data_IF_177173251891
#
_entry.id   IF_177173251891
#
_cell.length_a   1.000
_cell.length_b   1.000
_cell.length_c   1.000
_cell.angle_alpha   90.00
_cell.angle_beta   90.00
_cell.angle_gamma   90.00
#
_symmetry.space_group_name_H-M   'P 1'
#
loop_
_entity.id
_entity.type
_entity.pdbx_description
1 polymer ?
#
# COMPACT_ATOMS: atom_id res chain seq x y z
N UNK A 1 11.52 15.07 -6.55
CA UNK A 1 10.27 15.78 -6.21
C UNK A 1 10.34 16.34 -7.79
N UNK A 2 9.92 16.40 -9.15
CA UNK A 2 9.36 16.69 -9.98
C UNK A 2 7.92 16.41 -10.38
N UNK A 3 7.70 15.31 -10.06
CA UNK A 3 6.14 14.82 -10.65
C UNK A 3 5.32 15.53 -10.14
N UNK A 4 4.78 15.73 -9.24
CA UNK A 4 3.43 16.36 -8.66
C UNK A 4 3.25 17.89 -9.83
N UNK A 5 4.09 18.66 -9.64
CA UNK A 5 3.36 19.78 -10.87
C UNK A 5 3.28 19.31 -12.33
N UNK A 6 4.05 18.30 -12.54
CA UNK A 6 3.95 17.84 -13.88
C UNK A 6 2.64 16.62 -14.29
N UNK A 7 2.40 16.14 -13.04
CA UNK A 7 1.13 15.17 -13.29
C UNK A 7 -0.20 16.20 -12.85
N UNK A 8 -0.27 16.92 -12.17
CA UNK A 8 -1.20 18.19 -11.91
C UNK A 8 -1.79 18.62 -13.39
N UNK A 9 -0.48 19.02 -14.48
CA UNK A 9 -0.50 19.81 -15.33
C UNK A 9 -1.20 18.42 -16.68
N UNK A 10 -0.41 17.63 -16.44
CA UNK A 10 -1.15 16.28 -17.41
C UNK A 10 -2.72 16.00 -16.65
N UNK A 11 -2.66 15.77 -15.90
CA UNK A 11 -4.36 16.09 -15.38
C UNK A 11 -5.54 16.92 -15.70
N UNK A 12 -4.75 18.56 -15.56
CA UNK A 12 -5.08 19.41 -15.84
C UNK A 12 -6.03 19.75 -17.41
N UNK A 13 -5.17 19.07 -18.47
CA UNK A 13 -5.45 18.81 -19.67
C UNK A 13 -6.23 18.04 -20.22
N UNK A 14 -5.92 16.11 -19.60
CA UNK A 14 -7.10 15.47 -19.32
C UNK A 14 -8.42 16.12 -19.15
N UNK A 15 -8.90 16.98 -18.36
CA UNK A 15 -10.00 17.27 -17.39
C UNK A 15 -10.48 17.94 -18.50
N UNK A 16 -9.83 19.18 -19.64
CA UNK A 16 -10.40 19.51 -20.61
C UNK A 16 -11.29 19.20 -21.84
N UNK A 17 -10.56 17.48 -22.26
CA UNK A 17 -11.52 17.12 -22.98
C UNK A 17 -12.74 16.32 -22.94
N UNK A 18 -13.16 16.37 -21.31
CA UNK A 18 -14.41 15.97 -21.12
C UNK A 18 -15.44 16.77 -20.60
N UNK A 19 -15.34 17.81 -21.31
CA UNK A 19 -16.13 19.04 -20.45
C UNK A 19 -17.47 18.91 -21.97
N UNK A 20 -17.94 17.81 -22.29
CA UNK A 20 -18.80 17.73 -23.69
C UNK A 20 -19.82 16.32 -22.81
N UNK A 21 -19.87 16.45 -21.50
CA UNK A 21 -21.28 15.61 -20.64
C UNK A 21 -22.01 16.48 -19.59
N UNK A 22 -23.48 16.61 -19.72
CA UNK A 22 -24.28 17.07 -18.91
C UNK A 22 -24.04 16.44 -17.44
N UNK A 23 -23.91 17.13 -16.30
CA UNK A 23 -23.85 16.51 -15.23
C UNK A 23 -24.74 17.33 -14.56
N UNK A 24 -26.45 16.18 -13.94
CA UNK A 24 -27.24 16.87 -12.84
C UNK A 24 -26.75 16.88 -11.63
N UNK A 25 -27.32 18.29 -11.26
CA UNK A 25 -27.33 18.88 -9.68
C UNK A 25 -27.57 18.05 -8.91
N UNK A 26 -26.42 17.19 -7.90
CA UNK A 26 -26.58 16.82 -6.14
C UNK A 26 -26.67 17.74 -5.22
N UNK A 27 -27.66 17.92 -4.40
CA UNK A 27 -27.58 18.56 -3.32
C UNK A 27 -26.93 18.47 -1.98
N UNK A 28 -26.57 19.10 -0.94
CA UNK A 28 -25.41 19.16 -0.09
C UNK A 28 -26.75 17.90 0.86
N UNK A 29 -26.31 17.61 1.68
CA UNK A 29 -26.36 17.67 3.34
C UNK A 29 -25.64 16.23 4.15
N UNK A 30 -24.65 17.40 5.45
CA UNK A 30 -23.98 16.98 6.03
C UNK A 30 -24.46 15.85 7.17
N UNK A 31 -23.69 14.81 7.53
CA UNK A 31 -23.89 14.40 9.21
C UNK A 31 -22.52 13.89 9.40
N UNK A 32 -22.13 14.56 10.79
CA UNK A 32 -20.54 14.48 11.31
C UNK A 32 -21.58 13.12 12.48
N UNK A 33 -20.66 12.40 12.91
CA UNK A 33 -20.64 11.80 14.39
C UNK A 33 -20.31 10.77 14.82
N UNK A 34 -19.45 9.86 15.07
CA UNK A 34 -19.66 8.39 15.94
C UNK A 34 -18.28 7.85 16.30
N UNK A 35 -17.69 8.05 17.33
CA UNK A 35 -16.19 7.76 18.21
C UNK A 35 -16.70 6.37 18.53
N UNK A 36 -15.65 5.35 18.78
CA UNK A 36 -15.81 4.18 19.29
C UNK A 36 -14.69 4.71 20.42
N UNK A 37 -15.22 4.18 21.42
CA UNK A 37 -14.78 4.30 22.69
C UNK A 37 -14.71 2.74 23.06
N UNK A 38 -13.16 2.37 23.58
CA UNK A 38 -12.51 1.29 24.63
C UNK A 38 -13.34 1.23 25.64
N UNK A 39 -13.92 0.38 26.20
CA UNK A 39 -13.60 -0.04 27.91
C UNK A 39 -13.26 -1.38 28.42
N UNK A 40 -11.72 -1.23 29.35
CA UNK A 40 -11.47 -2.01 29.78
C UNK A 40 -12.36 -2.12 31.11
N UNK A 41 -12.04 -3.45 31.39
CA UNK A 41 -12.39 -3.87 33.14
C UNK A 41 -11.89 -5.34 33.00
N UNK A 42 -10.76 -5.21 34.49
CA UNK A 42 -10.62 -6.25 35.58
C UNK A 42 -11.90 -6.40 36.37
N UNK A 43 -12.05 -7.41 37.00
CA UNK A 43 -12.69 -7.57 38.47
C UNK A 43 -12.59 -9.00 38.55
N UNK A 44 -12.49 -9.02 39.69
CA UNK A 44 -12.19 -10.57 40.54
C UNK A 44 -13.51 -11.05 40.85
N UNK A 45 -13.01 -12.56 41.34
CA UNK A 45 -14.04 -13.17 41.76
C UNK A 45 -13.96 -13.40 43.20
N UNK A 46 -14.75 -13.77 44.07
CA UNK A 46 -15.28 -15.27 44.13
C UNK A 46 -16.62 -15.69 44.55
N UNK A 47 -16.81 -17.12 44.00
CA UNK A 47 -17.94 -17.38 45.18
C UNK A 47 -18.74 -18.21 44.57
N UNK A 48 -18.80 -20.15 44.18
CA UNK A 48 -19.75 -20.91 45.18
C UNK A 48 -20.33 -21.62 44.36
N UNK A 49 -20.12 -22.69 43.89
CA UNK A 49 -21.27 -23.99 44.17
C UNK A 49 -22.21 -24.08 43.24
N UNK A 50 -22.56 -25.13 42.35
CA UNK A 50 -23.56 -25.92 41.74
C UNK A 50 -24.61 -26.80 42.34
N UNK A 51 -25.50 -27.15 42.00
CA UNK A 51 -26.11 -28.48 40.69
C UNK A 51 -27.38 -27.97 40.19
N UNK A 52 -27.76 -28.51 39.13
CA UNK A 52 -28.96 -29.37 38.19
C UNK A 52 -29.83 -28.25 37.85
N UNK A 53 -29.42 -28.72 36.38
CA UNK A 53 -30.84 -28.02 34.99
C UNK A 53 -29.87 -28.56 33.95
N UNK A 54 -30.10 -29.53 33.12
CA UNK A 54 -30.08 -30.01 31.69
C UNK A 54 -29.72 -29.08 30.89
N UNK A 55 -28.00 -29.71 30.02
CA UNK A 55 -27.53 -29.46 28.72
C UNK A 55 -28.79 -29.71 27.60
N UNK A 56 -29.00 -29.24 26.83
CA UNK A 56 -29.45 -29.38 25.53
C UNK A 56 -27.89 -29.37 24.84
N UNK A 57 -27.20 -29.97 24.10
CA UNK A 57 -26.22 -29.77 23.43
C UNK A 57 -26.36 -28.81 22.31
N UNK A 58 -25.28 -27.99 22.33
CA UNK A 58 -25.56 -27.37 20.75
C UNK A 58 -24.02 -26.94 20.36
N UNK A 59 -24.99 -28.84 19.05
CA UNK A 59 -23.79 -29.06 17.69
C UNK A 59 -24.59 -28.10 17.19
N UNK A 60 -24.01 -27.58 15.68
CA UNK A 60 -24.42 -26.54 15.01
C UNK A 60 -23.97 -25.20 14.20
N UNK A 61 -22.74 -25.05 14.61
CA UNK A 61 -22.48 -23.92 14.10
C UNK A 61 -21.08 -24.27 12.73
N UNK A 62 -20.72 -25.41 12.70
CA UNK A 62 -19.35 -25.66 11.86
C UNK A 62 -19.94 -26.68 10.49
N UNK A 63 -21.26 -26.68 10.16
CA UNK A 63 -21.54 -27.22 9.28
C UNK A 63 -22.15 -26.59 8.20
N UNK A 64 -22.06 -25.62 8.67
CA UNK A 64 -23.36 -24.53 7.69
C UNK A 64 -22.09 -23.65 6.70
N UNK A 65 -20.97 -23.33 7.46
CA UNK A 65 -20.01 -22.41 6.82
C UNK A 65 -18.93 -23.31 6.04
N UNK A 66 -18.32 -24.67 6.38
CA UNK A 66 -17.64 -25.28 5.09
C UNK A 66 -18.79 -25.73 3.84
N UNK A 67 -19.91 -25.68 4.37
CA UNK A 67 -21.04 -26.03 2.93
C UNK A 67 -20.92 -24.42 2.52
N UNK A 68 -21.06 -23.25 2.75
CA UNK A 68 -21.11 -22.14 2.24
C UNK A 68 -19.91 -22.18 1.30
N UNK A 69 -18.74 -22.19 1.87
CA UNK A 69 -17.55 -21.57 1.10
C UNK A 69 -17.33 -22.76 0.36
N UNK A 70 -17.72 -24.33 0.31
CA UNK A 70 -17.85 -25.24 -0.90
C UNK A 70 -18.68 -25.02 -2.01
N UNK A 71 -19.53 -24.14 -1.76
CA UNK A 71 -21.03 -23.41 -2.80
C UNK A 71 -20.39 -22.27 -3.58
N UNK A 72 -19.22 -21.38 -2.82
CA UNK A 72 -17.85 -20.47 -3.47
C UNK A 72 -17.29 -20.75 -4.50
N UNK A 73 -16.82 -22.01 -4.00
CA UNK A 73 -15.88 -23.02 -4.39
C UNK A 73 -15.87 -23.21 -6.16
N UNK A 74 -17.48 -24.18 -6.23
CA UNK A 74 -18.56 -24.51 -7.38
C UNK A 74 -18.48 -23.12 -8.06
N UNK A 75 -18.93 -22.24 -7.43
CA UNK A 75 -19.14 -21.45 -8.58
C UNK A 75 -18.05 -20.23 -9.16
N UNK A 76 -16.90 -20.51 -8.06
CA UNK A 76 -15.88 -19.55 -9.43
C UNK A 76 -15.44 -20.70 -10.43
N UNK A 77 -15.49 -22.10 -9.97
CA UNK A 77 -15.14 -23.08 -10.81
C UNK A 77 -15.81 -23.21 -11.98
N UNK A 78 -17.13 -22.91 -12.08
CA UNK A 78 -18.20 -22.79 -13.16
C UNK A 78 -17.99 -21.48 -13.52
N UNK A 79 -17.59 -20.16 -13.50
CA UNK A 79 -17.30 -19.23 -13.50
C UNK A 79 -16.09 -19.01 -14.43
N UNK A 80 -14.90 -19.18 -14.58
CA UNK A 80 -13.41 -19.72 -14.84
C UNK A 80 -13.58 -20.91 -15.83
N UNK A 81 -14.36 -21.97 -15.73
CA UNK A 81 -14.78 -23.29 -16.89
C UNK A 81 -15.06 -23.14 -18.28
N UNK A 82 -15.99 -22.03 -17.72
CA UNK A 82 -16.81 -21.88 -19.29
C UNK A 82 -17.51 -22.57 -19.62
N UNK A 83 -18.10 -23.82 -18.96
CA UNK A 83 -18.80 -24.78 -19.37
C UNK A 83 -17.90 -25.89 -19.52
N UNK A 84 -16.65 -26.07 -19.37
CA UNK A 84 -15.80 -27.38 -19.46
C UNK A 84 -15.44 -27.63 -18.08
N UNK A 85 -14.72 -29.31 -18.52
CA UNK A 85 -15.23 -29.88 -17.05
C UNK A 85 -14.23 -29.86 -16.37
N UNK A 86 -13.34 -28.61 -17.03
CA UNK A 86 -11.48 -28.62 -16.77
C UNK A 86 -11.24 -27.38 -16.66
N UNK A 87 -10.36 -26.61 -16.16
CA UNK A 87 -9.85 -25.66 -16.25
C UNK A 87 -8.39 -26.09 -16.06
N UNK A 88 -7.90 -25.31 -17.25
CA UNK A 88 -5.92 -25.05 -17.29
C UNK A 88 -5.47 -23.94 -16.62
N UNK A 89 -4.60 -24.67 -15.71
CA UNK A 89 -4.03 -23.47 -14.72
C UNK A 89 -3.42 -22.25 -15.21
N UNK A 90 -2.87 -22.59 -16.61
CA UNK A 90 -2.83 -20.99 -17.21
C UNK A 90 -3.67 -19.75 -17.32
N UNK A 91 -5.19 -20.51 -17.65
CA UNK A 91 -6.65 -20.34 -18.01
C UNK A 91 -7.09 -19.17 -16.40
N UNK A 92 -6.73 -19.77 -15.34
CA UNK A 92 -6.36 -19.61 -14.25
C UNK A 92 -5.95 -18.02 -13.69
N UNK A 93 -4.56 -18.58 -14.41
CA UNK A 93 -4.01 -17.32 -13.80
C UNK A 93 -3.73 -16.22 -14.41
N UNK A 94 -4.52 -16.34 -16.02
CA UNK A 94 -4.76 -15.50 -16.88
C UNK A 94 -5.85 -14.70 -16.37
N UNK A 95 -7.31 -15.59 -15.51
CA UNK A 95 -7.90 -15.05 -15.53
C UNK A 95 -8.30 -13.70 -14.23
N UNK A 96 -7.26 -14.04 -13.48
CA UNK A 96 -6.53 -13.85 -11.89
C UNK A 96 -6.21 -12.20 -12.15
N UNK A 97 -5.18 -12.81 -13.40
CA UNK A 97 -3.95 -11.27 -13.41
C UNK A 97 -5.11 -10.40 -13.99
N UNK A 98 -6.35 -10.35 -14.86
CA UNK A 98 -7.19 -10.03 -15.52
C UNK A 98 -8.36 -9.20 -14.43
N UNK A 99 -7.76 -9.70 -12.87
CA UNK A 99 -8.42 -9.03 -11.86
C UNK A 99 -7.46 -7.96 -11.23
N UNK A 100 -6.13 -7.30 -11.72
CA UNK A 100 -4.99 -6.89 -11.03
C UNK A 100 -4.33 -7.44 -10.25
N UNK A 101 -4.69 -8.30 -9.81
CA UNK A 101 -4.11 -9.60 -8.26
C UNK A 101 -2.69 -10.36 -8.96
N UNK A 102 -1.88 -9.76 -8.57
CA UNK A 102 -0.67 -10.99 -9.07
C UNK A 102 -0.45 -12.58 -8.27
N UNK A 103 0.18 -13.29 -9.33
CA UNK A 103 0.07 -14.69 -8.44
C UNK A 103 1.08 -14.49 -7.15
N UNK A 104 2.33 -13.40 -7.28
CA UNK A 104 3.20 -13.70 -6.09
C UNK A 104 2.37 -12.44 -4.72
N UNK A 105 1.09 -12.56 -5.10
CA UNK A 105 0.63 -11.93 -3.84
C UNK A 105 0.24 -12.77 -2.41
N UNK A 106 1.39 -12.35 -1.39
CA UNK A 106 0.96 -13.13 -0.24
C UNK A 106 0.00 -14.17 0.30
N UNK A 107 -1.34 -12.73 -0.06
CA UNK A 107 -2.78 -13.44 0.41
C UNK A 107 -2.97 -14.48 -0.17
N UNK A 108 -2.23 -15.18 -1.29
CA UNK A 108 -2.72 -15.96 -2.42
C UNK A 108 -1.32 -17.48 -2.48
N UNK A 109 -0.81 -17.47 -1.79
CA UNK A 109 0.51 -18.01 -1.61
C UNK A 109 0.35 -19.34 -1.11
N UNK A 110 -0.80 -19.91 -0.31
CA UNK A 110 -1.29 -21.59 -0.66
C UNK A 110 -2.03 -21.81 -1.32
N UNK A 111 -2.98 -21.13 -2.03
CA UNK A 111 -3.58 -21.27 -2.98
C UNK A 111 -2.62 -21.51 -4.39
N UNK A 112 -1.79 -21.10 -4.77
CA UNK A 112 -0.65 -20.98 -6.07
C UNK A 112 0.56 -21.80 -5.39
N UNK A 113 0.66 -22.35 -4.19
CA UNK A 113 1.34 -23.30 -3.64
C UNK A 113 1.11 -24.68 -4.01
N UNK A 114 -0.29 -24.69 -3.54
CA UNK A 114 -1.17 -25.95 -3.74
C UNK A 114 -1.63 -26.35 -5.31
N UNK A 115 -1.45 -25.59 -5.84
CA UNK A 115 -1.59 -25.04 -7.53
C UNK A 115 -0.42 -25.93 -8.16
N UNK A 116 1.24 -25.28 -7.58
CA UNK A 116 2.17 -25.86 -8.26
C UNK A 116 2.48 -27.49 -7.56
N UNK A 117 1.88 -27.84 -6.70
CA UNK A 117 2.30 -29.02 -5.97
C UNK A 117 1.03 -30.40 -6.57
N UNK A 118 0.26 -29.74 -7.22
CA UNK A 118 -1.05 -30.81 -8.00
C UNK A 118 -0.43 -30.88 -8.92
N UNK A 119 0.20 -30.00 -10.28
CA UNK A 119 0.90 -30.19 -11.38
C UNK A 119 2.43 -31.03 -11.35
N UNK A 120 3.11 -31.25 -10.53
CA UNK A 120 3.93 -31.84 -10.20
C UNK A 120 3.78 -33.54 -9.86
N UNK A 121 2.88 -33.32 -9.07
CA UNK A 121 2.39 -34.54 -8.71
C UNK A 121 1.47 -35.58 -9.89
N UNK A 122 0.57 -34.78 -10.44
CA UNK A 122 -0.31 -35.08 -11.61
C UNK A 122 0.36 -34.96 -12.76
N UNK A 123 0.07 -36.78 -13.80
CA UNK A 123 0.77 -36.72 -15.10
C UNK A 123 -0.37 -35.95 -16.31
N UNK A 124 -1.28 -35.25 -15.21
CA UNK A 124 -2.23 -34.78 -16.34
C UNK A 124 -2.20 -32.93 -16.45
N UNK A 125 -0.85 -32.77 -17.11
CA UNK A 125 -0.73 -31.56 -17.79
C UNK A 125 -1.11 -30.29 -17.22
N UNK A 126 -1.37 -30.52 -15.99
CA UNK A 126 -1.81 -28.95 -15.31
C UNK A 126 -3.68 -28.65 -15.61
N UNK A 127 -4.40 -29.96 -15.57
CA UNK A 127 -5.85 -29.68 -15.82
C UNK A 127 -6.38 -30.14 -14.57
N UNK A 128 -6.83 -28.85 -13.99
CA UNK A 128 -7.82 -29.35 -12.78
C UNK A 128 -9.33 -29.52 -12.68
N UNK A 129 -9.71 -30.10 -12.34
CA UNK A 129 -10.73 -30.59 -12.13
C UNK A 129 -11.66 -29.90 -10.70
N UNK A 130 -12.99 -30.25 -10.89
CA UNK A 130 -14.11 -29.23 -10.02
C UNK A 130 -13.20 -29.38 -8.71
N UNK A 131 -13.01 -31.05 -7.97
CA UNK A 131 -12.18 -31.28 -6.63
C UNK A 131 -11.22 -30.70 -6.28
N UNK A 132 -9.72 -30.89 -7.13
CA UNK A 132 -8.64 -30.27 -7.36
C UNK A 132 -8.85 -28.69 -7.16
N UNK A 133 -9.41 -27.74 -8.18
CA UNK A 133 -9.54 -26.76 -7.85
C UNK A 133 -10.04 -25.77 -6.23
N UNK A 134 -10.96 -27.10 -5.81
CA UNK A 134 -11.92 -26.48 -4.29
C UNK A 134 -10.77 -26.50 -3.35
N UNK A 135 -10.12 -27.83 -3.51
CA UNK A 135 -8.83 -27.54 -2.50
C UNK A 135 -8.01 -26.73 -2.85
N UNK A 136 -7.40 -25.99 -4.24
CA UNK A 136 -6.56 -25.45 -3.98
C UNK A 136 -7.13 -24.08 -3.65
N UNK A 137 -8.51 -23.60 -4.19
CA UNK A 137 -8.83 -22.25 -3.25
C UNK A 137 -9.52 -22.18 -2.20
N UNK A 138 -9.33 -23.08 -1.43
CA UNK A 138 -10.14 -23.19 -0.17
C UNK A 138 -9.73 -22.15 0.57
N UNK A 139 -8.32 -21.99 0.82
CA UNK A 139 -7.71 -21.44 1.84
C UNK A 139 -7.91 -19.94 1.31
N UNK A 140 -8.12 -19.32 0.29
CA UNK A 140 -8.49 -18.05 -0.24
C UNK A 140 -10.02 -17.72 -0.94
N UNK A 141 -10.42 -18.24 -1.07
CA UNK A 141 -12.28 -18.48 -1.62
C UNK A 141 -12.19 -17.42 -1.33
N UNK A 142 -12.44 -16.74 -0.36
CA UNK A 142 -13.18 -14.95 -0.01
C UNK A 142 -12.68 -13.62 -1.19
N UNK A 143 -11.22 -14.03 -0.89
CA UNK A 143 -10.57 -13.02 -2.03
C UNK A 143 -10.78 -13.08 -3.04
N UNK A 144 -10.43 -14.80 -3.75
CA UNK A 144 -10.64 -14.76 -4.75
C UNK A 144 -12.31 -15.11 -5.79
N UNK A 145 -13.11 -14.55 -4.53
CA UNK A 145 -14.78 -14.52 -4.62
C UNK A 145 -15.01 -13.16 -5.40
N UNK A 146 -14.17 -11.89 -4.35
CA UNK A 146 -14.55 -10.98 -4.23
C UNK A 146 -13.58 -10.13 -5.81
N UNK A 147 -12.91 -11.14 -6.27
CA UNK A 147 -12.07 -10.74 -7.46
C UNK A 147 -12.47 -10.68 -8.80
N UNK A 148 -12.87 -12.51 -8.59
CA UNK A 148 -13.88 -12.52 -9.88
C UNK A 148 -15.10 -12.03 -10.01
N UNK A 149 -15.84 -12.04 -9.00
CA UNK A 149 -16.72 -10.95 -8.82
C UNK A 149 -17.24 -9.64 -8.99
N UNK A 150 -16.07 -8.45 -9.52
CA UNK A 150 -16.01 -7.33 -9.82
C UNK A 150 -16.05 -6.35 -8.42
N UNK A 151 -15.85 -7.58 -7.51
CA UNK A 151 -15.79 -6.68 -5.42
C UNK A 151 -14.59 -5.68 -5.78
N UNK A 152 -13.48 -6.04 -5.59
CA UNK A 152 -12.92 -4.69 -5.75
C UNK A 152 -13.22 -3.12 -6.22
N UNK A 153 -12.71 -2.32 -5.09
CA UNK A 153 -12.30 -1.49 -5.55
C UNK A 153 -12.70 -0.61 -7.16
N UNK A 154 -11.72 -1.23 -7.71
CA UNK A 154 -11.87 -1.23 -9.18
C UNK A 154 -12.18 -2.06 -9.90
N UNK A 155 -13.91 -2.29 -10.45
CA UNK A 155 -13.99 -3.68 -10.89
C UNK A 155 -13.49 -4.05 -11.94
N UNK A 156 -13.30 -3.02 -13.09
CA UNK A 156 -12.69 -3.22 -14.64
C UNK A 156 -11.32 -2.71 -14.63
N UNK A 157 -10.39 -3.44 -14.33
CA UNK A 157 -8.87 -3.37 -13.61
C UNK A 157 -8.34 -3.08 -15.21
N UNK A 158 -8.40 -3.94 -16.58
CA UNK A 158 -7.67 -3.73 -17.53
C UNK A 158 -8.04 -2.52 -18.07
N UNK A 159 -9.23 -1.95 -18.28
CA UNK A 159 -9.68 -0.90 -19.10
C UNK A 159 -8.82 0.07 -17.75
N UNK A 160 -9.32 0.45 -16.54
CA UNK A 160 -8.60 0.96 -15.93
C UNK A 160 -6.91 1.25 -16.35
N UNK A 161 -6.29 0.05 -16.12
CA UNK A 161 -4.80 -0.12 -16.48
C UNK A 161 -4.37 0.35 -18.25
N UNK A 162 -5.61 0.55 -18.84
CA UNK A 162 -5.04 1.15 -20.58
C UNK A 162 -4.98 2.44 -20.55
N UNK A 163 -5.88 3.45 -19.24
CA UNK A 163 -6.22 4.38 -19.06
C UNK A 163 -4.53 5.18 -18.18
N UNK A 164 -4.26 4.22 -17.46
CA UNK A 164 -2.39 4.30 -17.05
C UNK A 164 -1.93 4.92 -17.80
N UNK A 165 -2.09 3.91 -19.24
CA UNK A 165 -0.77 3.79 -19.78
C UNK A 165 -0.94 4.85 -20.82
N UNK A 166 -1.76 5.11 -21.11
CA UNK A 166 -2.15 6.29 -22.04
C UNK A 166 -1.87 7.59 -21.09
N UNK A 167 -1.70 7.66 -20.04
CA UNK A 167 -1.63 8.87 -19.37
C UNK A 167 0.20 8.82 -19.25
N UNK A 168 0.52 7.37 -18.96
CA UNK A 168 2.38 7.63 -18.69
C UNK A 168 2.90 7.59 -20.30
N UNK A 169 2.42 7.34 -21.31
CA UNK A 169 2.88 8.06 -22.59
C UNK A 169 3.01 9.70 -22.81
N UNK A 170 1.77 9.90 -22.59
CA UNK A 170 1.44 11.09 -22.65
C UNK A 170 2.94 12.35 -22.04
N UNK A 171 2.92 11.58 -20.51
CA UNK A 171 3.52 12.57 -19.50
C UNK A 171 4.81 12.28 -20.41
N UNK A 172 5.23 10.81 -20.21
CA UNK A 172 6.96 10.74 -21.25
C UNK A 172 7.04 11.73 -22.38
N UNK A 173 6.69 12.26 -23.03
CA UNK A 173 6.93 13.31 -23.52
C UNK A 173 7.07 14.77 -23.10
N UNK A 174 7.16 15.12 -21.73
CA UNK A 174 7.29 15.81 -21.13
C UNK A 174 8.80 15.90 -21.00
N UNK A 175 9.75 15.98 -21.46
CA UNK A 175 11.14 16.09 -21.44
C UNK A 175 11.92 17.15 -20.76
N UNK A 176 11.34 18.48 -19.95
CA UNK A 176 11.87 19.43 -19.09
C UNK A 176 12.28 19.09 -18.09
N UNK A 177 12.90 20.27 -17.36
CA UNK A 177 13.56 19.77 -15.97
C UNK A 177 14.95 19.71 -16.05
N UNK A 178 15.77 19.92 -14.63
CA UNK A 178 16.87 19.69 -14.41
C UNK A 178 17.03 19.00 -12.98
N UNK A 179 18.04 17.79 -13.85
CA UNK A 179 18.38 16.51 -12.08
C UNK A 179 18.79 17.30 -11.29
N UNK A 180 18.18 16.62 -9.68
CA UNK A 180 18.88 17.25 -8.42
C UNK A 180 20.53 16.74 -8.62
N UNK A 181 21.10 18.15 -8.57
CA UNK A 181 22.86 18.03 -8.90
C UNK A 181 23.40 18.28 -7.41
N UNK A 182 22.75 18.74 -6.36
CA UNK A 182 22.96 18.95 -5.06
C UNK A 182 23.81 17.99 -4.68
N UNK A 183 23.16 16.96 -5.04
CA UNK A 183 24.28 15.35 -4.27
C UNK A 183 24.52 14.48 -4.98
N UNK A 184 25.93 14.35 -5.20
CA UNK A 184 26.62 14.09 -6.58
C UNK A 184 25.90 12.59 -7.23
N UNK A 185 25.53 11.96 -5.76
CA UNK A 185 24.77 10.76 -6.34
C UNK A 185 23.28 10.63 -7.31
N UNK A 186 22.80 11.26 -6.75
CA UNK A 186 21.79 12.03 -7.49
C UNK A 186 21.79 12.60 -9.01
N UNK A 187 22.94 13.53 -9.23
CA UNK A 187 23.55 13.82 -10.09
C UNK A 187 23.60 12.51 -11.33
N UNK A 188 23.89 11.51 -11.21
CA UNK A 188 23.88 10.24 -12.13
C UNK A 188 22.57 9.57 -12.48
N UNK A 189 22.09 10.39 -11.67
CA UNK A 189 20.54 10.26 -12.50
C UNK A 189 20.16 10.20 -13.91
N UNK A 190 19.84 8.99 -14.53
CA UNK A 190 19.53 9.10 -16.09
C UNK A 190 18.23 9.85 -16.22
N UNK A 191 18.07 10.94 -16.75
CA UNK A 191 17.00 11.82 -16.86
C UNK A 191 15.54 11.35 -17.78
N UNK A 192 16.07 10.28 -18.53
CA UNK A 192 15.11 9.36 -19.20
C UNK A 192 14.32 8.25 -18.41
N UNK A 193 14.57 8.10 -17.22
CA UNK A 193 14.18 7.37 -16.60
C UNK A 193 12.78 7.78 -15.83
N UNK A 194 11.68 7.43 -16.62
CA UNK A 194 10.61 7.35 -15.95
C UNK A 194 9.56 6.04 -16.16
N UNK A 195 8.96 6.00 -15.01
CA UNK A 195 8.21 4.94 -14.19
C UNK A 195 7.05 4.88 -13.13
N UNK A 196 5.88 4.36 -13.42
CA UNK A 196 4.93 4.56 -12.81
C UNK A 196 4.05 3.06 -12.27
N UNK A 197 3.99 3.09 -10.97
CA UNK A 197 3.33 1.68 -10.00
C UNK A 197 2.17 2.31 -9.38
N UNK A 198 1.15 1.12 -9.61
CA UNK A 198 0.10 1.75 -8.51
C UNK A 198 -0.27 0.34 -7.87
N UNK A 199 -1.19 0.70 -6.78
CA UNK A 199 -1.09 -0.54 -6.02
C UNK A 199 -2.77 -0.20 -5.48
N UNK A 200 -3.83 -1.27 -5.72
CA UNK A 200 -5.19 -0.37 -5.07
C UNK A 200 -5.56 -0.90 -3.27
N UNK A 201 -6.05 -0.45 -2.36
CA UNK A 201 -6.35 -0.93 -1.23
C UNK A 201 -6.56 -2.69 -1.55
N UNK A 202 -7.16 -3.22 -2.49
CA UNK A 202 -7.70 -4.31 -2.48
C UNK A 202 -6.26 -5.18 -3.09
N UNK A 203 -5.27 -4.75 -3.18
CA UNK A 203 -3.88 -5.24 -3.53
C UNK A 203 -4.02 -5.27 -5.00
N UNK A 204 -4.83 -4.70 -6.08
CA UNK A 204 -4.48 -4.84 -7.53
C UNK A 204 -3.34 -4.13 -8.12
N UNK A 205 -2.68 -4.74 -9.03
CA UNK A 205 -1.31 -3.73 -9.09
C UNK A 205 -1.25 -3.67 -10.67
N UNK A 206 -0.55 -2.56 -11.11
CA UNK A 206 -0.03 -2.58 -12.26
C UNK A 206 1.06 -1.64 -12.26
N UNK A 207 2.09 -1.52 -13.34
CA UNK A 207 3.35 -1.22 -13.42
C UNK A 207 3.89 -0.35 -15.02
N UNK A 208 3.92 0.02 -15.59
CA UNK A 208 4.49 0.81 -16.55
C UNK A 208 6.03 2.06 -16.42
N UNK A 209 6.90 1.43 -17.09
CA UNK A 209 7.90 2.16 -17.40
C UNK A 209 9.22 1.59 -16.71
N UNK A 210 10.09 2.28 -16.17
CA UNK A 210 11.20 1.45 -14.92
C UNK A 210 10.94 1.97 -13.77
N UNK A 211 9.83 0.84 -13.46
CA UNK A 211 9.43 0.67 -12.20
C UNK A 211 10.39 -0.34 -11.10
N UNK A 212 11.17 -0.73 -11.66
CA UNK A 212 12.17 -1.87 -10.80
C UNK A 212 13.52 -1.06 -10.23
N UNK A 213 13.36 0.21 -10.53
CA UNK A 213 14.84 0.61 -10.80
C UNK A 213 15.11 1.90 -9.13
N UNK A 214 15.99 1.18 -8.13
CA UNK A 214 15.50 1.75 -7.00
C UNK A 214 16.11 2.83 -7.30
N UNK A 215 15.57 3.67 -6.30
CA UNK A 215 16.13 5.22 -5.83
C UNK A 215 15.75 5.69 -4.33
N UNK A 216 16.44 6.67 -4.45
CA UNK A 216 16.22 7.20 -2.69
C UNK A 216 14.94 8.01 -2.16
N UNK A 217 14.23 7.41 -1.38
CA UNK A 217 13.14 8.35 -1.20
C UNK A 217 13.12 9.85 -0.99
N UNK A 218 14.29 10.41 -0.51
CA UNK A 218 14.33 11.56 -0.15
C UNK A 218 13.17 12.51 0.89
N UNK A 219 12.63 13.48 0.84
CA UNK A 219 11.51 13.75 1.09
C UNK A 219 10.54 13.01 1.34
N UNK A 220 9.79 11.95 0.41
CA UNK A 220 8.82 11.07 0.79
C UNK A 220 8.83 10.53 1.48
N UNK A 221 9.64 10.28 2.47
CA UNK A 221 9.87 9.70 3.53
C UNK A 221 9.41 10.58 4.88
N UNK A 222 9.11 11.35 4.72
CA UNK A 222 8.54 12.43 5.82
C UNK A 222 7.13 12.00 6.44
N UNK A 223 5.84 11.69 5.94
CA UNK A 223 5.33 11.19 5.92
C UNK A 223 4.86 10.00 6.21
N UNK A 224 5.70 8.72 6.11
CA UNK A 224 5.92 8.00 6.64
C UNK A 224 6.36 7.77 8.10
N UNK A 225 7.97 8.91 8.64
CA UNK A 225 8.35 8.84 9.78
C UNK A 225 7.19 9.74 10.63
N UNK A 226 6.33 10.32 10.11
CA UNK A 226 5.56 11.07 10.86
C UNK A 226 4.67 10.11 11.05
N UNK A 227 3.79 9.49 10.59
CA UNK A 227 2.59 7.89 10.54
C UNK A 227 2.96 7.76 11.55
N UNK A 228 4.52 6.60 11.63
CA UNK A 228 5.14 6.05 12.33
C UNK A 228 5.21 6.66 13.88
N UNK A 229 5.62 8.05 14.18
CA UNK A 229 5.34 8.36 15.41
C UNK A 229 4.01 8.57 15.89
N UNK A 230 3.04 9.04 15.42
CA UNK A 230 2.00 9.24 15.44
C UNK A 230 1.24 7.81 15.99
N UNK A 231 1.59 7.06 15.34
CA UNK A 231 1.34 5.01 16.15
C UNK A 231 1.78 4.67 17.01
N UNK A 232 3.03 5.27 17.52
CA UNK A 232 3.57 4.69 18.91
C UNK A 232 3.33 5.79 19.97
N UNK A 233 3.62 7.13 19.56
CA UNK A 233 3.58 8.15 20.66
C UNK A 233 2.12 8.69 20.96
N UNK A 234 1.34 8.50 19.72
CA UNK A 234 0.07 9.36 19.79
C UNK A 234 -0.31 10.30 19.29
N UNK A 235 -0.82 11.13 18.61
CA UNK A 235 -1.09 12.67 18.07
C UNK A 235 -0.98 13.49 18.79
N UNK A 236 -1.77 13.61 20.07
CA UNK A 236 -1.31 14.78 21.22
C UNK A 236 -0.01 14.78 21.72
N UNK A 237 0.61 13.39 21.77
CA UNK A 237 2.14 14.05 22.01
C UNK A 237 2.60 14.48 20.74
N UNK A 238 3.04 13.74 20.27
CA UNK A 238 3.86 14.12 18.64
C UNK A 238 3.36 15.93 18.43
N UNK A 239 2.13 16.32 18.63
CA UNK A 239 1.86 18.02 18.82
C UNK A 239 2.22 18.99 19.17
N UNK A 240 2.53 18.31 19.94
CA UNK A 240 3.47 19.25 21.63
C UNK A 240 4.67 19.67 20.81
N UNK A 241 5.11 18.99 19.47
CA UNK A 241 6.82 19.23 19.33
C UNK A 241 6.47 20.10 17.94
N UNK A 242 5.59 20.05 17.08
CA UNK A 242 5.46 19.88 15.71
C UNK A 242 3.91 20.61 15.55
N UNK A 243 3.73 21.30 14.75
CA UNK A 243 2.55 21.79 14.36
C UNK A 243 2.14 20.73 13.36
N UNK A 244 0.72 21.44 12.80
CA UNK A 244 -0.59 20.71 11.95
C UNK A 244 -0.40 21.82 10.27
N UNK A 245 -0.07 23.20 10.70
CA UNK A 245 -0.98 23.99 9.45
C UNK A 245 0.45 24.53 8.19
N UNK A 246 -0.02 24.37 7.46
CA UNK A 246 1.30 25.14 6.46
C UNK A 246 1.64 26.31 6.75
N UNK A 247 2.88 26.68 6.17
CA UNK A 247 3.97 27.47 6.89
C UNK A 247 3.44 28.74 5.70
N UNK A 248 3.00 28.77 5.02
CA UNK A 248 3.01 30.06 4.21
C UNK A 248 4.12 30.17 3.21
N UNK A 249 5.04 29.46 3.59
CA UNK A 249 6.57 29.91 3.36
C UNK A 249 7.28 28.59 2.32
N UNK A 250 8.40 28.89 1.63
CA UNK A 250 8.77 27.75 0.78
C UNK A 250 9.66 26.73 2.02
N UNK A 251 10.05 25.49 1.72
CA UNK A 251 10.08 24.31 2.53
C UNK A 251 11.70 24.72 2.56
N UNK A 252 12.25 25.08 2.16
CA UNK A 252 14.01 25.65 2.46
C UNK A 252 13.95 26.60 3.77
N UNK A 253 13.08 27.28 4.07
CA UNK A 253 12.77 28.41 5.14
C UNK A 253 12.65 27.48 6.42
N UNK A 254 13.98 27.21 7.50
CA UNK A 254 14.05 27.01 8.61
C UNK A 254 12.86 28.22 9.19
N UNK A 255 11.55 28.02 9.48
CA UNK A 255 10.15 28.96 9.92
C UNK A 255 9.94 28.14 10.89
N UNK A 256 9.78 28.48 12.03
CA UNK A 256 8.85 28.23 13.75
C UNK A 256 7.45 29.13 13.47
N UNK A 257 6.48 28.45 13.79
CA UNK A 257 5.29 29.13 14.20
C UNK A 257 5.43 30.17 15.57
N UNK A 258 4.30 30.82 15.84
CA UNK A 258 4.59 32.09 16.90
C UNK A 258 4.26 31.16 18.37
N UNK A 259 4.29 29.65 18.31
CA UNK A 259 4.65 28.88 19.41
C UNK A 259 5.81 28.36 19.52
N UNK A 260 7.05 29.00 18.45
CA UNK A 260 8.11 28.20 18.71
C UNK A 260 8.64 26.96 17.98
N UNK A 261 7.67 25.87 17.65
CA UNK A 261 8.20 25.21 17.22
C UNK A 261 7.35 24.77 15.65
N UNK A 262 8.24 23.53 14.44
CA UNK A 262 8.11 23.97 13.56
C UNK A 262 6.49 23.63 12.78
N UNK A 263 6.16 24.41 11.72
CA UNK A 263 4.78 24.47 11.00
C UNK A 263 4.42 23.02 10.89
N UNK A 264 4.65 22.21 10.34
CA UNK A 264 3.96 20.68 9.90
C UNK A 264 5.27 20.18 10.10
N UNK A 265 5.12 18.44 9.87
CA UNK A 265 5.85 16.80 9.78
C UNK A 265 6.58 17.37 8.22
N UNK A 266 6.16 17.98 7.21
CA UNK A 266 6.48 17.79 5.94
C UNK A 266 7.46 19.29 5.50
N UNK A 267 7.43 20.32 6.46
CA UNK A 267 8.72 20.62 5.84
C UNK A 267 10.58 20.30 6.95
N UNK A 268 11.21 20.64 6.65
CA UNK A 268 12.51 20.35 6.72
C UNK A 268 12.98 20.30 8.37
N UNK A 269 12.89 21.47 9.25
CA UNK A 269 12.27 21.59 10.31
C UNK A 269 11.28 20.29 11.32
N UNK A 270 10.36 20.23 10.57
CA UNK A 270 9.29 19.59 11.28
C UNK A 270 9.92 18.05 11.06
N UNK A 271 10.55 17.62 9.87
CA UNK A 271 11.28 16.09 9.78
C UNK A 271 11.57 16.06 10.64
N UNK A 272 13.08 16.87 11.11
CA UNK A 272 14.08 17.09 12.21
C UNK A 272 13.45 16.45 13.26
N UNK A 273 12.64 17.19 13.94
CA UNK A 273 12.02 17.44 15.23
C UNK A 273 11.02 16.19 14.91
N UNK A 274 10.02 15.53 14.06
CA UNK A 274 9.65 14.05 13.99
C UNK A 274 10.44 12.68 14.06
N UNK A 275 11.94 12.94 13.79
CA UNK A 275 12.73 11.82 13.31
C UNK A 275 13.46 12.11 15.13
N UNK A 276 13.90 12.93 15.72
CA UNK A 276 13.98 12.79 16.99
C UNK A 276 13.17 12.55 18.30
N UNK A 277 11.55 12.51 17.79
CA UNK A 277 10.49 11.42 18.81
C UNK A 277 10.90 9.76 18.40
N UNK A 278 11.52 9.70 17.53
CA UNK A 278 11.69 8.00 17.11
C UNK A 278 12.64 7.69 17.82
N UNK A 279 13.09 8.01 18.83
CA UNK A 279 13.93 7.76 19.82
C UNK A 279 13.41 6.00 21.14
N UNK A 280 13.73 5.01 20.79
CA UNK A 280 13.51 4.07 21.43
C UNK A 280 15.02 4.08 21.98
N UNK A 281 15.58 3.39 22.89
CA UNK A 281 16.24 3.00 24.16
C UNK A 281 18.09 3.38 23.71
N UNK A 282 18.31 2.66 22.04
CA UNK A 282 19.46 2.58 21.61
C UNK A 282 19.51 3.57 20.31
N UNK A 283 20.41 4.65 20.18
CA UNK A 283 20.42 4.81 18.51
C UNK A 283 20.67 4.10 17.35
N UNK A 284 21.54 2.88 17.21
CA UNK A 284 21.53 1.72 16.31
C UNK A 284 20.68 1.25 15.76
N UNK A 285 19.30 1.53 16.89
CA UNK A 285 17.76 0.26 16.37
C UNK A 285 17.07 1.19 16.02
N UNK A 286 17.68 2.56 15.80
CA UNK A 286 16.14 3.28 15.22
C UNK A 286 16.40 3.17 13.78
N UNK A 287 16.94 3.03 12.68
CA UNK A 287 17.64 2.78 12.13
C UNK A 287 16.52 1.27 10.83
N UNK A 288 17.00 0.21 11.80
CA UNK A 288 16.48 -1.13 11.71
C UNK A 288 14.77 -0.74 11.98
N UNK A 289 14.18 -0.35 12.81
CA UNK A 289 13.11 -0.42 13.54
C UNK A 289 11.88 0.39 12.09
N UNK A 290 12.89 1.81 11.98
CA UNK A 290 12.52 2.30 10.77
C UNK A 290 11.75 1.43 9.53
N UNK A 291 13.11 0.59 9.20
CA UNK A 291 13.16 -0.18 8.08
C UNK A 291 12.18 -1.51 8.42
N UNK A 292 12.01 -1.98 9.47
CA UNK A 292 10.71 -3.17 9.94
C UNK A 292 9.58 -2.22 9.62
N UNK A 293 9.02 -1.09 9.83
CA UNK A 293 8.30 -0.94 9.70
C UNK A 293 8.00 -0.30 8.33
N UNK A 294 8.69 0.36 7.41
CA UNK A 294 8.80 0.82 5.60
C UNK A 294 8.70 -0.76 5.40
N UNK A 295 9.14 -1.61 5.45
CA UNK A 295 9.01 -3.13 5.02
C UNK A 295 7.74 -3.83 5.30
N UNK A 296 7.17 -3.38 5.82
CA UNK A 296 5.70 -3.72 6.60
C UNK A 296 4.71 -3.00 5.51
N UNK A 297 4.95 -1.98 5.69
CA UNK A 297 4.02 -0.99 4.79
C UNK A 297 4.04 -0.99 3.23
N UNK A 298 5.37 -1.81 2.99
CA UNK A 298 5.50 -2.20 1.29
C UNK A 298 4.84 -3.70 1.10
N UNK A 299 4.69 -4.71 2.33
CA UNK A 299 4.41 -5.68 1.76
C UNK A 299 5.22 -6.51 2.07
N UNK A 300 6.60 -6.43 2.15
CA UNK A 300 7.98 -6.93 2.29
C UNK A 300 8.51 -6.75 0.71
N UNK A 301 8.37 -6.41 0.19
CA UNK A 301 8.66 -5.55 -1.15
C UNK A 301 10.04 -4.59 -1.34
N UNK A 302 10.89 -4.69 -1.96
CA UNK A 302 12.28 -3.87 -1.78
C UNK A 302 11.98 -2.61 -0.93
N UNK A 303 12.98 -2.87 0.03
CA UNK A 303 13.33 -1.95 1.08
C UNK A 303 14.54 -1.53 1.15
N UNK A 304 15.39 -0.64 1.11
CA UNK A 304 17.01 -0.59 0.54
C UNK A 304 17.40 0.39 1.39
N UNK A 305 18.43 1.04 1.66
CA UNK A 305 19.54 1.41 1.97
C UNK A 305 20.50 1.77 1.21
N UNK A 306 21.27 3.18 1.68
CA UNK A 306 22.36 3.46 0.15
C UNK A 306 23.29 4.60 0.85
N UNK A 307 24.54 3.67 1.44
CA UNK A 307 25.46 4.46 2.08
C UNK A 307 26.26 5.37 0.90
N UNK A 308 25.74 5.53 -0.04
CA UNK A 308 26.78 6.24 -0.91
C UNK A 308 25.75 7.79 -0.95
N UNK A 309 24.52 7.56 -0.66
CA UNK A 309 23.97 8.84 -0.46
C UNK A 309 23.96 9.36 0.37
N UNK A 310 24.20 8.90 2.01
CA UNK A 310 24.10 9.43 2.81
C UNK A 310 24.91 9.92 3.72
N UNK A 311 26.34 9.34 2.87
CA UNK A 311 27.55 10.08 3.31
C UNK A 311 27.66 11.03 2.74
N UNK A 312 27.42 12.36 1.91
CA UNK A 312 27.24 13.47 1.28
C UNK A 312 26.35 13.94 1.97
N UNK A 313 25.42 13.85 3.38
CA UNK A 313 25.06 14.44 3.88
C UNK A 313 25.95 14.56 5.18
N UNK A 314 26.76 13.64 5.78
CA UNK A 314 27.60 13.71 6.92
C UNK A 314 29.23 12.98 6.07
N UNK A 315 29.74 14.36 5.56
CA UNK A 315 30.44 14.62 5.04
C UNK A 315 31.87 14.29 6.01
N UNK A 316 32.93 13.43 6.30
CA UNK A 316 34.11 13.53 7.55
C UNK A 316 34.61 14.67 7.69
N UNK A 317 34.91 14.76 9.34
CA UNK A 317 35.07 15.87 9.68
C UNK A 317 35.95 17.16 9.45
N UNK A 318 36.77 16.51 8.24
CA UNK A 318 37.77 17.07 7.34
C UNK A 318 37.38 17.99 6.56
N UNK A 319 35.69 18.22 6.17
CA UNK A 319 35.25 18.31 4.80
C UNK A 319 34.79 19.95 4.86
N UNK A 320 35.57 21.18 4.62
CA UNK A 320 35.35 22.46 4.47
C UNK A 320 33.72 22.75 4.87
N UNK A 321 33.17 23.70 5.26
CA UNK A 321 31.80 24.07 5.72
C UNK A 321 31.57 24.85 4.48
N UNK A 322 32.36 25.31 3.36
CA UNK A 322 31.49 25.81 2.07
C UNK A 322 30.67 25.41 1.34
N UNK A 323 30.07 24.25 1.27
CA UNK A 323 29.25 23.53 0.53
C UNK A 323 27.34 23.06 1.22
N UNK A 324 27.51 23.63 2.13
CA UNK A 324 26.24 23.93 2.68
C UNK A 324 25.12 25.22 2.51
N UNK A 325 24.70 25.31 1.52
CA UNK A 325 23.77 25.61 1.27
C UNK A 325 22.62 25.35 1.73
N UNK A 326 21.85 25.92 2.77
CA UNK A 326 20.43 25.38 3.81
C UNK A 326 19.58 26.08 2.69
#
# INVERSE_FOLDING_TARGET
MRSMKALQKALSRAGNDCRRGVWGHLSRSLLFGGGVRYLLSEAAAPGRETPHGHQPQHQGHDSSESGMLSRLGDLLFYTIAEGQERIPIHKFTTALKATGLQTTDPRLQDCMSQMHRMVQESSNGGLLDRDLFQKCVSSNIVLLTQAFRKKFVIPDFEEFTGHVDRIFEDAKELTGGKVAAYIPQLAKSNPDLWGVSLCTVDGQRHSVGHTKIPFCLQSCVKPLTYAISISTLGTDYVHKFVGKEPSGLRYNKLSLNEEGIPHNPMVNAGAIVVSSLIKWCLPCLFLFQVLQYLNKMAGNEYVGFSNATEGNFFPSPNTHPSNFNY
#
